data_IF_326505911480
#
_entry.id   IF_326505911480
#
_cell.length_a   1.000
_cell.length_b   1.000
_cell.length_c   1.000
_cell.angle_alpha   90.00
_cell.angle_beta   90.00
_cell.angle_gamma   90.00
#
_symmetry.space_group_name_H-M   'P 1'
#
loop_
_entity.id
_entity.type
_entity.pdbx_description
1 polymer ?
#
# COMPACT_ATOMS: atom_id res chain seq x y z
N UNK A 1 29.81 31.33 -1.79
CA UNK A 1 28.54 30.26 -2.28
C UNK A 1 27.72 30.44 -1.83
N UNK A 2 26.62 31.26 -2.54
CA UNK A 2 25.06 30.76 -2.04
C UNK A 2 24.49 29.16 -2.67
N UNK A 3 23.99 28.97 -1.30
CA UNK A 3 22.91 27.69 -2.08
C UNK A 3 22.03 28.42 -1.82
N UNK A 4 21.13 28.09 -3.33
CA UNK A 4 19.63 28.53 -3.69
C UNK A 4 18.88 27.53 -3.44
N UNK A 5 18.52 27.08 -2.12
CA UNK A 5 17.49 26.83 -2.20
C UNK A 5 15.98 26.61 -2.99
N UNK A 6 15.25 25.70 -3.09
CA UNK A 6 14.18 26.04 -3.93
C UNK A 6 13.06 27.01 -3.32
N UNK A 7 12.28 28.21 -3.59
CA UNK A 7 11.40 28.57 -3.04
C UNK A 7 10.66 27.36 -2.39
N UNK A 8 10.01 28.08 -0.80
CA UNK A 8 8.96 26.90 -0.31
C UNK A 8 7.63 27.44 -1.03
N UNK A 9 6.74 26.19 -0.87
CA UNK A 9 5.28 26.80 -0.74
C UNK A 9 4.77 27.13 0.70
N UNK A 10 3.78 26.96 0.44
CA UNK A 10 3.65 28.67 1.52
C UNK A 10 2.94 27.61 2.71
N UNK A 11 2.43 25.90 2.34
CA UNK A 11 2.21 24.91 3.17
C UNK A 11 3.57 24.59 4.06
N UNK A 12 5.01 24.59 3.14
CA UNK A 12 5.74 24.19 3.40
C UNK A 12 6.46 25.51 4.85
N UNK A 13 6.45 26.37 4.05
CA UNK A 13 6.83 27.66 5.16
C UNK A 13 6.45 27.41 6.23
N UNK A 14 5.20 27.31 6.47
CA UNK A 14 4.08 27.27 7.58
C UNK A 14 5.19 26.25 8.59
N UNK A 15 5.68 24.98 8.28
CA UNK A 15 6.48 24.29 8.99
C UNK A 15 7.86 24.48 8.91
N UNK A 16 8.31 25.37 8.29
CA UNK A 16 9.72 25.57 8.34
C UNK A 16 9.31 26.83 9.49
N UNK A 17 8.76 27.79 10.04
CA UNK A 17 8.36 28.97 10.68
C UNK A 17 8.41 27.97 11.88
N UNK A 18 7.62 27.59 11.68
CA UNK A 18 7.05 26.85 13.08
C UNK A 18 8.37 25.53 13.92
N UNK A 19 9.27 25.20 12.82
CA UNK A 19 10.43 24.43 13.36
C UNK A 19 11.69 25.76 13.51
N UNK A 20 11.93 26.51 13.12
CA UNK A 20 12.76 27.87 13.41
C UNK A 20 14.23 27.37 13.71
N UNK A 21 14.56 28.29 14.65
CA UNK A 21 15.82 27.40 15.15
C UNK A 21 15.98 26.45 16.41
N UNK A 22 14.75 25.89 16.47
CA UNK A 22 14.56 24.78 17.82
C UNK A 22 14.88 23.66 17.57
N UNK A 23 16.75 23.59 17.49
CA UNK A 23 17.76 22.51 17.30
C UNK A 23 17.78 21.69 18.51
N UNK A 24 17.16 21.77 19.53
CA UNK A 24 16.92 21.15 20.98
C UNK A 24 15.55 21.68 21.83
N UNK A 25 14.40 21.44 20.69
CA UNK A 25 12.95 21.68 21.53
C UNK A 25 12.44 20.34 21.98
N UNK A 26 13.34 19.26 21.27
CA UNK A 26 12.05 18.12 21.62
C UNK A 26 10.64 18.05 21.58
N UNK A 27 10.54 18.54 20.36
CA UNK A 27 9.36 18.85 19.59
C UNK A 27 9.34 17.70 18.60
N UNK A 28 7.58 17.70 18.71
CA UNK A 28 7.58 16.94 16.86
C UNK A 28 6.45 18.04 16.08
N UNK A 29 6.77 17.92 15.14
CA UNK A 29 6.01 17.95 14.01
C UNK A 29 5.54 17.11 13.12
N UNK A 30 3.80 17.56 13.08
CA UNK A 30 3.05 16.06 12.19
C UNK A 30 2.49 16.93 10.83
N UNK A 31 3.01 16.21 9.76
CA UNK A 31 2.49 16.66 8.92
C UNK A 31 1.86 15.80 8.21
N UNK A 32 0.63 15.95 7.82
CA UNK A 32 -0.73 15.07 6.79
C UNK A 32 -0.87 15.46 5.94
N UNK A 33 -0.46 14.91 4.29
CA UNK A 33 -0.39 15.88 3.46
C UNK A 33 -1.19 14.85 2.28
N UNK A 34 -1.28 15.26 0.69
CA UNK A 34 -1.98 14.53 -0.19
C UNK A 34 -0.27 14.50 -0.96
N UNK A 35 -0.40 13.65 -1.83
CA UNK A 35 0.55 12.69 -2.58
C UNK A 35 1.14 14.42 -3.31
N UNK A 36 2.46 14.23 -3.50
CA UNK A 36 3.33 15.39 -4.66
C UNK A 36 3.14 16.36 -4.25
N UNK A 37 2.62 17.27 -2.84
CA UNK A 37 2.96 18.01 -2.22
C UNK A 37 4.43 18.78 -2.33
N UNK A 38 5.76 17.80 -2.24
CA UNK A 38 6.60 18.51 -1.74
C UNK A 38 7.19 18.06 0.24
N UNK A 39 6.33 17.01 0.24
CA UNK A 39 6.75 16.04 1.40
C UNK A 39 8.68 16.20 1.61
N UNK A 40 9.37 15.46 0.67
CA UNK A 40 10.37 15.11 0.72
C UNK A 40 11.79 16.14 0.11
N UNK A 41 11.03 17.12 -0.66
CA UNK A 41 11.32 18.51 -0.59
C UNK A 41 11.79 19.16 0.38
N UNK A 42 11.04 19.77 1.40
CA UNK A 42 11.09 19.69 3.08
C UNK A 42 11.71 19.02 4.15
N UNK A 43 11.95 17.43 3.77
CA UNK A 43 12.86 17.15 4.18
C UNK A 43 14.20 17.00 4.29
N UNK A 44 14.74 17.33 3.04
CA UNK A 44 16.02 17.48 2.39
C UNK A 44 16.32 18.79 2.36
N UNK A 45 15.46 19.92 2.42
CA UNK A 45 15.91 20.96 2.76
C UNK A 45 15.96 21.31 4.56
N UNK A 46 15.38 20.91 4.91
CA UNK A 46 15.76 21.14 6.49
C UNK A 46 16.97 19.74 7.35
N UNK A 47 16.91 18.86 6.32
CA UNK A 47 18.19 17.94 6.96
C UNK A 47 19.51 18.51 6.17
N UNK A 48 19.74 18.86 5.18
CA UNK A 48 20.63 19.99 4.57
C UNK A 48 20.74 21.42 5.90
N UNK A 49 19.91 21.90 6.37
CA UNK A 49 19.77 23.26 6.77
C UNK A 49 20.68 22.78 8.25
N UNK A 50 20.03 21.31 8.90
CA UNK A 50 20.02 21.21 10.13
C UNK A 50 21.90 20.82 10.68
N UNK A 51 22.44 20.63 9.14
CA UNK A 51 23.46 19.51 8.81
C UNK A 51 24.59 20.88 8.77
N UNK A 52 24.34 22.16 8.06
CA UNK A 52 24.72 23.44 7.85
C UNK A 52 25.10 24.18 9.17
N UNK A 53 24.07 24.15 9.61
CA UNK A 53 24.09 25.42 10.89
C UNK A 53 25.15 24.75 11.87
N UNK A 54 24.87 23.64 12.20
CA UNK A 54 25.84 22.94 13.32
C UNK A 54 26.31 21.83 13.10
N UNK A 55 27.45 21.43 13.89
CA UNK A 55 27.52 20.08 13.83
C UNK A 55 27.21 19.10 14.41
N UNK A 56 25.94 17.80 13.91
CA UNK A 56 25.44 17.39 14.70
C UNK A 56 24.96 16.00 13.75
N UNK A 57 24.09 15.40 14.24
CA UNK A 57 23.83 14.09 13.19
C UNK A 57 22.52 13.75 13.54
N UNK A 58 21.75 14.01 12.18
CA UNK A 58 20.44 14.10 11.90
C UNK A 58 20.06 12.36 10.81
N UNK A 59 18.91 11.99 11.31
CA UNK A 59 18.47 10.83 10.49
C UNK A 59 17.15 10.74 10.02
N UNK A 60 17.12 10.11 9.17
CA UNK A 60 15.77 10.04 8.22
C UNK A 60 15.07 8.38 8.09
N UNK A 61 14.48 8.07 8.40
CA UNK A 61 13.79 6.95 8.24
C UNK A 61 12.51 6.87 7.40
N UNK A 62 12.37 5.87 6.57
CA UNK A 62 11.45 5.71 5.42
C UNK A 62 11.02 4.60 5.54
N UNK A 63 9.71 3.70 4.92
CA UNK A 63 9.52 2.38 5.36
C UNK A 63 10.51 1.22 4.54
N UNK A 64 11.29 1.93 3.51
CA UNK A 64 11.62 0.81 2.66
C UNK A 64 13.32 1.59 2.72
N UNK A 65 14.31 0.52 1.93
CA UNK A 65 15.54 0.88 1.55
C UNK A 65 15.23 1.80 -0.40
N UNK A 66 14.30 1.10 -0.48
CA UNK A 66 14.35 1.77 -1.98
C UNK A 66 14.01 3.81 -1.47
N UNK A 67 13.32 3.67 -0.77
CA UNK A 67 12.68 5.26 -0.21
C UNK A 67 13.91 5.66 0.02
N UNK A 68 14.27 5.53 1.00
CA UNK A 68 15.89 6.10 1.23
C UNK A 68 16.76 6.42 0.78
N UNK A 69 17.13 5.15 -0.40
CA UNK A 69 18.06 5.84 -1.29
C UNK A 69 17.72 7.13 -2.44
N UNK A 70 16.42 6.77 -2.60
CA UNK A 70 15.84 8.09 -3.44
C UNK A 70 15.75 10.00 -2.91
N UNK A 71 15.61 9.91 -1.57
CA UNK A 71 15.75 10.61 -0.69
C UNK A 71 17.57 10.96 -0.76
N UNK A 72 18.10 9.75 -0.63
CA UNK A 72 19.60 9.60 -0.58
C UNK A 72 20.17 10.57 -1.92
N UNK A 73 19.97 10.20 -2.65
CA UNK A 73 19.95 10.66 -4.34
C UNK A 73 19.65 12.11 -4.33
N UNK A 74 18.81 12.73 -3.96
CA UNK A 74 18.03 13.50 -4.23
C UNK A 74 19.05 14.89 -3.73
N UNK A 75 19.16 14.27 -1.80
CA UNK A 75 20.17 15.38 -0.87
C UNK A 75 21.41 15.55 -2.11
N UNK A 76 22.21 14.08 -2.19
CA UNK A 76 23.54 13.99 -3.07
C UNK A 76 23.53 15.08 -4.30
N UNK A 77 22.26 14.91 -5.02
CA UNK A 77 22.36 16.01 -6.67
C UNK A 77 22.45 17.25 -6.19
N UNK A 78 21.52 17.65 -4.97
CA UNK A 78 21.22 18.97 -4.21
C UNK A 78 23.00 19.71 -3.97
N UNK A 79 23.58 18.36 -3.44
CA UNK A 79 24.62 19.32 -2.67
C UNK A 79 25.92 18.84 -3.35
N UNK A 80 26.19 18.12 -4.34
CA UNK A 80 27.49 17.59 -5.58
C UNK A 80 28.36 18.75 -5.50
N UNK A 81 27.45 19.88 -5.98
CA UNK A 81 28.70 21.06 -6.56
C UNK A 81 28.52 22.20 -5.80
N UNK A 82 28.07 22.29 -4.61
CA UNK A 82 28.27 22.86 -3.49
C UNK A 82 29.93 23.29 -2.55
N UNK A 83 30.89 21.76 -2.39
CA UNK A 83 32.01 21.96 -1.69
C UNK A 83 31.61 21.87 -0.27
N UNK A 84 30.53 21.45 0.04
CA UNK A 84 30.28 21.23 1.40
C UNK A 84 30.08 19.67 2.22
N UNK A 85 29.80 18.97 0.91
CA UNK A 85 30.19 17.80 1.24
C UNK A 85 31.36 17.10 1.10
N UNK A 86 31.50 16.34 2.34
CA UNK A 86 32.92 15.76 2.50
C UNK A 86 32.68 14.03 2.10
N UNK A 87 31.68 13.48 2.44
CA UNK A 87 31.81 12.35 1.40
C UNK A 87 30.22 11.93 1.45
N UNK A 88 29.69 10.91 0.73
CA UNK A 88 28.32 10.03 0.47
C UNK A 88 28.75 9.16 0.14
N UNK A 89 27.83 7.77 0.45
CA UNK A 89 28.39 6.70 0.94
C UNK A 89 27.33 6.21 0.50
N UNK A 90 26.85 5.56 -0.59
CA UNK A 90 25.56 5.09 -1.29
C UNK A 90 25.05 4.27 -1.23
N UNK A 91 26.56 3.51 -0.26
CA UNK A 91 26.39 1.36 0.26
C UNK A 91 25.58 1.43 1.72
N UNK A 92 26.44 2.34 2.38
CA UNK A 92 25.61 2.45 3.66
C UNK A 92 24.63 3.89 3.57
N UNK A 93 24.64 4.46 3.01
CA UNK A 93 23.36 5.78 2.80
C UNK A 93 23.59 6.34 3.96
N UNK A 94 24.62 7.13 4.06
CA UNK A 94 25.70 8.18 5.34
C UNK A 94 26.00 9.24 4.03
N UNK A 95 25.87 10.68 4.42
CA UNK A 95 26.41 11.39 4.17
C UNK A 95 26.82 12.33 4.96
N UNK A 96 28.24 12.64 4.69
CA UNK A 96 29.58 14.02 6.00
C UNK A 96 29.55 14.54 5.59
N UNK A 97 29.57 16.23 5.94
CA UNK A 97 29.63 17.20 6.00
C UNK A 97 30.87 17.98 6.33
N UNK A 98 31.29 18.78 5.64
CA UNK A 98 32.81 19.28 5.89
C UNK A 98 32.81 19.93 7.22
N UNK A 99 31.72 20.41 8.06
CA UNK A 99 31.97 20.77 9.41
C UNK A 99 31.54 19.73 10.47
N UNK A 100 31.85 18.35 9.52
CA UNK A 100 31.73 16.60 10.28
C UNK A 100 30.15 16.78 11.06
N UNK A 101 29.55 17.25 10.52
CA UNK A 101 27.92 16.66 10.29
C UNK A 101 27.68 15.86 9.82
N UNK A 102 26.72 14.45 10.44
CA UNK A 102 25.85 13.42 9.44
C UNK A 102 24.79 13.22 8.96
N UNK A 103 24.20 12.93 8.38
CA UNK A 103 22.80 12.59 7.65
C UNK A 103 22.83 11.08 7.44
N UNK A 104 21.73 10.17 8.35
CA UNK A 104 22.22 8.93 8.21
C UNK A 104 20.60 8.65 7.68
N UNK A 105 20.82 7.43 6.38
CA UNK A 105 19.25 7.03 5.75
C UNK A 105 19.02 5.91 5.89
N UNK A 106 17.84 5.22 6.71
CA UNK A 106 17.41 4.37 7.58
C UNK A 106 16.53 4.09 6.94
N UNK A 107 16.20 2.58 7.17
CA UNK A 107 14.84 2.41 6.78
C UNK A 107 13.90 0.97 8.01
N UNK A 108 12.59 1.03 7.83
CA UNK A 108 11.84 0.42 8.72
C UNK A 108 12.17 -0.97 8.99
N UNK A 109 12.18 -1.73 7.43
CA UNK A 109 12.66 -2.98 7.40
C UNK A 109 13.56 -3.43 8.28
N UNK A 110 14.60 -2.56 8.36
CA UNK A 110 15.93 -3.18 9.25
C UNK A 110 15.72 -2.31 10.97
N UNK A 111 14.90 -3.36 11.24
CA UNK A 111 14.67 -2.86 12.69
C UNK A 111 15.95 -2.85 13.43
N UNK A 112 16.99 -3.79 13.28
CA UNK A 112 18.05 -3.52 14.37
C UNK A 112 18.86 -2.63 14.31
N UNK A 113 18.80 -2.37 12.86
CA UNK A 113 19.71 -0.98 12.39
C UNK A 113 19.28 0.23 13.34
N UNK A 114 18.40 0.49 13.72
CA UNK A 114 17.51 1.93 14.14
C UNK A 114 17.96 2.16 16.01
N UNK A 115 18.56 0.86 16.57
CA UNK A 115 19.08 1.13 18.24
C UNK A 115 20.42 2.03 18.17
N UNK A 116 21.49 1.99 16.69
CA UNK A 116 22.68 1.90 17.42
C UNK A 116 22.91 3.43 17.10
N UNK A 117 22.08 4.57 17.05
CA UNK A 117 22.54 5.87 16.50
C UNK A 117 22.03 7.06 17.88
N UNK A 118 22.00 7.99 17.77
CA UNK A 118 22.30 9.13 19.15
C UNK A 118 21.72 10.37 17.81
N UNK A 119 20.51 10.60 17.45
CA UNK A 119 20.28 11.87 16.85
C UNK A 119 20.66 13.54 18.05
N UNK A 120 21.08 14.24 17.21
CA UNK A 120 21.90 15.20 17.95
C UNK A 120 20.85 16.53 17.01
N UNK A 121 20.40 16.55 15.62
CA UNK A 121 20.29 17.07 14.59
C UNK A 121 18.70 16.82 15.08
N UNK A 122 18.13 16.54 13.26
CA UNK A 122 16.68 16.16 13.45
C UNK A 122 16.57 14.45 13.12
N UNK A 123 15.48 14.32 13.55
CA UNK A 123 14.88 12.81 13.27
C UNK A 123 13.55 12.98 12.16
N UNK A 124 13.56 12.57 11.38
CA UNK A 124 12.70 12.50 9.94
C UNK A 124 12.11 11.50 9.74
N UNK A 125 10.53 11.18 9.77
CA UNK A 125 9.70 9.68 10.06
C UNK A 125 9.41 10.31 8.44
N UNK A 126 9.78 9.73 7.45
CA UNK A 126 9.04 9.93 5.99
C UNK A 126 8.06 9.27 5.91
N UNK A 127 6.93 9.05 5.41
CA UNK A 127 5.59 8.54 5.31
C UNK A 127 4.98 7.24 6.34
N UNK A 128 5.23 8.09 7.24
CA UNK A 128 5.37 7.53 8.50
C UNK A 128 3.45 6.64 8.54
N UNK A 129 3.04 7.05 8.17
CA UNK A 129 1.63 6.02 8.14
C UNK A 129 1.80 4.57 7.79
N UNK A 130 2.51 4.74 6.93
CA UNK A 130 3.16 3.17 6.32
C UNK A 130 4.12 2.47 7.25
N UNK A 131 4.87 3.09 8.20
CA UNK A 131 5.83 2.53 9.05
C UNK A 131 5.10 2.27 10.42
N UNK A 132 5.42 0.73 10.97
CA UNK A 132 4.80 0.28 12.25
C UNK A 132 5.26 0.81 13.70
N UNK A 133 4.22 0.92 14.43
CA UNK A 133 3.92 2.08 15.33
C UNK A 133 5.44 1.39 16.48
N UNK A 134 5.43 0.21 16.46
CA UNK A 134 6.96 -0.48 17.05
C UNK A 134 8.06 0.17 16.90
N UNK A 135 8.28 0.79 15.41
CA UNK A 135 9.56 1.55 15.10
C UNK A 135 9.34 2.77 16.16
N UNK A 136 8.57 3.49 15.86
CA UNK A 136 8.36 4.59 16.56
C UNK A 136 8.97 4.45 18.38
N UNK A 137 8.58 3.39 18.80
CA UNK A 137 9.26 3.08 20.13
C UNK A 137 10.83 3.02 20.76
N UNK A 138 11.14 2.94 19.27
CA UNK A 138 12.58 2.07 18.94
C UNK A 138 13.52 3.89 18.73
N UNK A 139 12.69 4.76 17.75
CA UNK A 139 13.17 5.89 17.45
C UNK A 139 13.34 7.29 18.44
N UNK A 140 12.04 7.38 19.12
CA UNK A 140 12.10 8.08 20.57
C UNK A 140 12.90 8.38 21.30
N UNK A 141 13.89 7.18 22.36
CA UNK A 141 14.51 7.41 22.99
C UNK A 141 16.18 7.51 22.15
N UNK A 142 16.12 7.86 20.63
CA UNK A 142 17.47 8.23 20.29
C UNK A 142 17.54 9.83 19.95
N UNK A 143 16.72 10.50 20.13
CA UNK A 143 16.50 11.77 20.51
C UNK A 143 16.26 12.86 21.92
N UNK A 144 16.30 12.02 22.71
CA UNK A 144 15.89 12.15 24.07
C UNK A 144 17.37 13.00 24.51
N UNK A 145 18.30 12.33 24.46
CA UNK A 145 19.36 12.55 24.98
C UNK A 145 19.93 14.43 24.40
N UNK A 146 19.38 14.48 23.61
CA UNK A 146 19.92 16.23 22.95
C UNK A 146 18.79 16.63 22.97
N UNK A 147 17.41 16.37 23.18
CA UNK A 147 16.26 16.92 22.57
C UNK A 147 16.18 17.06 21.30
N UNK A 148 16.11 16.70 20.64
CA UNK A 148 16.14 16.44 19.36
C UNK A 148 14.60 16.70 18.78
N UNK A 149 14.13 17.91 17.72
CA UNK A 149 12.97 17.62 17.37
C UNK A 149 13.09 16.34 16.23
N UNK A 150 11.84 15.88 16.31
CA UNK A 150 11.33 14.97 15.29
C UNK A 150 10.12 15.70 14.31
N UNK A 151 10.53 15.46 13.09
CA UNK A 151 9.52 15.93 11.90
C UNK A 151 9.20 14.71 10.84
N UNK A 152 7.34 14.10 11.52
CA UNK A 152 6.76 13.19 11.50
C UNK A 152 5.64 13.39 10.16
N UNK A 153 6.04 12.61 8.53
CA UNK A 153 5.24 12.96 7.97
C UNK A 153 5.26 12.17 6.65
N UNK A 154 3.33 12.36 6.37
CA UNK A 154 3.04 11.16 5.70
C UNK A 154 1.76 11.47 4.95
N UNK A 155 1.23 10.78 3.78
CA UNK A 155 -0.38 10.89 3.50
C UNK A 155 -1.02 9.95 4.46
N UNK A 156 -1.89 10.13 4.49
CA UNK A 156 -2.68 9.40 6.09
C UNK A 156 -2.91 7.93 5.64
N UNK A 157 -3.12 7.38 6.32
CA UNK A 157 -3.91 5.90 5.79
C UNK A 157 -5.11 5.08 6.68
N UNK A 158 -4.79 4.84 8.08
CA UNK A 158 -5.86 4.73 8.83
C UNK A 158 -5.94 5.57 9.98
N UNK A 159 -7.45 5.95 10.69
CA UNK A 159 -7.65 6.45 11.88
C UNK A 159 -7.07 5.51 12.98
N UNK A 160 -5.69 5.38 13.31
CA UNK A 160 -5.61 4.15 14.00
C UNK A 160 -4.02 4.56 13.75
N UNK A 161 -2.98 3.89 14.77
CA UNK A 161 -1.70 4.35 14.47
C UNK A 161 -0.75 5.30 15.01
N UNK A 162 0.44 5.01 15.18
CA UNK A 162 0.66 6.17 15.75
C UNK A 162 1.52 7.47 15.06
N UNK A 163 1.04 7.14 13.76
CA UNK A 163 0.70 8.68 12.95
C UNK A 163 -0.48 9.37 13.13
N UNK A 164 -1.67 8.82 13.26
CA UNK A 164 -3.17 9.32 13.19
C UNK A 164 -2.79 9.87 14.72
N UNK A 165 -2.29 9.14 15.81
CA UNK A 165 -2.65 9.50 17.44
C UNK A 165 -1.77 10.50 17.30
N UNK A 166 -0.70 10.68 16.41
CA UNK A 166 0.14 12.10 16.59
C UNK A 166 -0.14 13.54 15.95
N UNK A 167 -0.98 13.06 14.70
CA UNK A 167 -1.67 14.11 14.67
C UNK A 167 -2.55 14.49 15.03
N UNK A 168 -3.56 13.83 15.51
CA UNK A 168 -5.21 14.50 16.39
C UNK A 168 -4.36 15.30 17.71
N UNK A 169 -3.22 14.63 18.61
CA UNK A 169 -2.79 15.19 19.58
C UNK A 169 -2.27 16.33 19.38
N UNK A 170 -1.49 16.92 17.92
CA UNK A 170 -1.09 18.08 17.85
C UNK A 170 -2.51 19.00 17.11
N UNK A 171 -3.13 18.67 16.68
CA UNK A 171 -4.57 19.24 16.42
C UNK A 171 -5.02 19.89 17.44
N UNK A 172 -5.20 19.04 18.50
CA UNK A 172 -5.51 19.47 19.40
C UNK A 172 -5.26 20.26 20.29
N UNK A 173 -3.94 20.85 20.21
CA UNK A 173 -2.72 21.72 20.77
C UNK A 173 -2.05 20.80 22.02
N UNK A 174 -1.50 19.95 22.22
CA UNK A 174 -1.38 19.26 23.51
C UNK A 174 0.56 19.41 22.98
N UNK A 175 0.82 20.61 24.01
CA UNK A 175 2.24 21.24 24.05
C UNK A 175 3.46 20.93 22.90
N UNK A 176 3.80 19.64 23.34
CA UNK A 176 4.96 19.46 22.24
C UNK A 176 4.88 18.93 20.68
N UNK A 177 3.47 18.52 20.60
CA UNK A 177 3.36 18.07 19.26
C UNK A 177 2.57 19.27 18.66
N UNK A 178 2.84 19.86 17.21
CA UNK A 178 2.33 19.79 16.40
C UNK A 178 2.11 19.90 15.02
N UNK A 179 0.58 19.88 14.70
CA UNK A 179 0.17 19.44 13.75
C UNK A 179 -0.18 20.62 11.84
N UNK A 180 -0.25 19.84 10.99
CA UNK A 180 -0.16 20.71 9.82
C UNK A 180 -1.05 19.98 8.82
N UNK A 181 -2.05 20.43 7.86
CA UNK A 181 -2.84 19.74 7.31
C UNK A 181 -2.33 20.49 6.19
N UNK A 182 -1.68 19.96 5.61
CA UNK A 182 -1.55 20.26 4.22
C UNK A 182 -2.14 19.32 2.78
N UNK A 183 -3.62 18.77 3.40
CA UNK A 183 -4.32 18.40 2.65
C UNK A 183 -5.43 19.65 2.13
N UNK A 184 -5.71 20.65 3.07
CA UNK A 184 -6.29 22.06 2.77
C UNK A 184 -6.08 22.85 1.60
N UNK A 185 -4.72 23.02 1.50
CA UNK A 185 -3.68 23.92 0.15
C UNK A 185 -4.41 23.68 -1.14
N UNK A 186 -4.62 24.54 -1.99
CA UNK A 186 -4.61 24.35 -3.37
C UNK A 186 -3.31 23.75 -4.18
N UNK A 187 -2.99 22.31 -4.42
CA UNK A 187 -2.38 22.13 -4.91
C UNK A 187 -2.17 21.43 -6.34
N UNK A 188 -3.15 22.69 -7.38
CA UNK A 188 -4.00 22.08 -8.77
C UNK A 188 -2.54 22.55 -9.81
N UNK A 189 -1.78 23.36 -9.42
CA UNK A 189 -0.53 23.33 -10.21
C UNK A 189 0.83 22.28 -10.05
N UNK A 190 0.25 21.67 -9.12
CA UNK A 190 1.02 20.07 -9.25
C UNK A 190 0.26 19.09 -9.80
N UNK A 191 -1.11 19.40 -9.51
CA UNK A 191 -2.03 18.08 -10.23
C UNK A 191 -3.44 18.49 -10.46
N UNK A 192 -3.21 18.94 -11.94
CA UNK A 192 -4.86 19.03 -12.70
C UNK A 192 -6.03 18.21 -12.44
N UNK A 193 -6.91 19.08 -12.55
CA UNK A 193 -8.25 18.81 -12.16
C UNK A 193 -8.66 16.79 -13.18
N UNK A 194 -8.01 17.36 -14.78
CA UNK A 194 -7.98 15.93 -15.76
C UNK A 194 -7.34 14.72 -15.05
N UNK A 195 -6.33 15.03 -14.24
CA UNK A 195 -5.70 13.77 -13.69
C UNK A 195 -5.99 13.21 -12.71
N UNK A 196 -6.76 14.71 -12.21
CA UNK A 196 -6.84 13.95 -10.63
C UNK A 196 -8.40 12.61 -11.02
N UNK A 197 -9.15 13.65 -11.82
CA UNK A 197 -10.47 12.59 -12.36
C UNK A 197 -10.37 11.20 -12.85
N UNK A 198 -9.29 11.41 -13.89
CA UNK A 198 -8.53 10.00 -14.05
C UNK A 198 -8.08 8.91 -12.60
N UNK A 199 -7.44 9.81 -12.12
CA UNK A 199 -7.19 8.92 -10.66
C UNK A 199 -8.22 8.26 -9.92
N UNK A 200 -9.55 9.34 -10.13
CA UNK A 200 -11.15 8.89 -9.60
C UNK A 200 -11.39 7.54 -9.56
N UNK A 201 -10.77 7.45 -11.35
CA UNK A 201 -12.05 6.54 -12.34
C UNK A 201 -10.70 5.23 -12.11
N UNK A 202 -9.68 5.43 -11.77
CA UNK A 202 -8.45 4.05 -12.41
C UNK A 202 -8.31 3.61 -10.82
N UNK A 203 -7.80 3.92 -10.03
CA UNK A 203 -7.45 3.80 -8.41
C UNK A 203 -8.60 3.42 -7.61
N UNK A 204 -8.00 2.61 -6.41
CA UNK A 204 -8.99 2.53 -5.32
C UNK A 204 -9.99 3.69 -4.35
N UNK A 205 -11.07 4.00 -3.99
CA UNK A 205 -11.40 5.22 -3.65
C UNK A 205 -10.61 4.94 -2.62
N UNK A 206 -10.13 4.05 -1.59
CA UNK A 206 -9.45 4.22 -0.11
C UNK A 206 -8.05 5.07 -0.61
N UNK A 207 -7.38 4.62 -1.78
CA UNK A 207 -6.31 4.90 -2.05
C UNK A 207 -6.24 6.15 -2.96
N UNK A 208 -7.46 6.55 -3.48
CA UNK A 208 -7.67 7.99 -3.70
C UNK A 208 -8.01 8.59 -2.75
N UNK A 209 -9.25 8.33 -1.35
CA UNK A 209 -9.17 9.44 -0.66
C UNK A 209 -7.96 9.63 0.23
N UNK A 210 -7.20 8.66 0.76
CA UNK A 210 -5.80 8.13 1.36
C UNK A 210 -4.90 9.31 0.47
N UNK A 211 -4.41 9.01 -0.60
CA UNK A 211 -3.15 9.83 -1.42
C UNK A 211 -3.36 10.91 -2.08
N UNK A 212 -4.60 11.15 -2.73
CA UNK A 212 -5.14 12.65 -3.38
C UNK A 212 -6.01 13.48 -2.54
N UNK A 213 -6.97 13.12 -1.85
CA UNK A 213 -7.95 13.52 -0.81
C UNK A 213 -7.04 14.27 0.60
N UNK A 214 -6.50 13.29 1.08
CA UNK A 214 -5.26 13.65 2.37
C UNK A 214 -6.37 12.92 3.35
N UNK A 215 -7.41 12.29 3.37
CA UNK A 215 -8.95 11.68 4.37
C UNK A 215 -7.45 10.57 5.13
N UNK A 216 -8.14 10.43 6.03
CA UNK A 216 -7.73 9.32 7.05
C UNK A 216 -9.17 8.76 7.18
N UNK A 217 -8.73 7.54 6.78
CA UNK A 217 -9.94 5.95 6.57
C UNK A 217 -10.32 5.50 7.82
N UNK A 218 -11.35 5.20 8.08
CA UNK A 218 -11.69 4.81 9.20
C UNK A 218 -11.73 2.79 9.57
N UNK A 219 -10.90 2.48 9.95
CA UNK A 219 -11.00 0.85 10.20
C UNK A 219 -12.18 0.72 10.41
N UNK A 220 -12.36 -0.53 9.56
CA UNK A 220 -13.68 -1.56 9.01
C UNK A 220 -14.47 -0.86 8.13
N UNK A 221 -14.08 0.15 7.30
CA UNK A 221 -14.71 0.62 6.61
C UNK A 221 -15.06 -0.89 5.21
N UNK A 222 -16.16 -1.02 4.41
CA UNK A 222 -16.05 -1.73 3.50
C UNK A 222 -15.81 -1.48 2.34
N UNK A 223 -14.88 -2.27 1.91
CA UNK A 223 -13.50 -1.69 1.21
C UNK A 223 -14.03 -1.84 -0.21
N UNK A 224 -15.50 -2.80 -0.63
CA UNK A 224 -16.04 -2.75 -1.78
C UNK A 224 -16.93 -1.75 -1.87
N UNK A 225 -17.59 -1.06 -1.36
CA UNK A 225 -18.75 -0.05 -1.34
C UNK A 225 -19.51 -0.83 -1.18
N UNK A 226 -20.64 -0.17 -2.22
CA UNK A 226 -21.95 -0.18 -2.71
C UNK A 226 -22.05 -1.80 -3.99
N UNK A 227 -22.34 -2.55 -3.67
CA UNK A 227 -22.05 -3.71 -4.41
C UNK A 227 -23.38 -3.86 -5.40
N UNK A 228 -24.73 -3.38 -5.35
CA UNK A 228 -25.69 -3.14 -5.69
C UNK A 228 -25.79 -3.10 -7.51
N UNK A 229 -25.19 -2.09 -7.61
CA UNK A 229 -24.75 -1.95 -9.38
C UNK A 229 -23.96 -3.23 -10.55
N UNK A 230 -23.56 -3.79 -9.26
CA UNK A 230 -22.65 -5.30 -9.71
C UNK A 230 -23.68 -5.86 -9.83
N UNK A 231 -24.93 -5.96 -9.28
CA UNK A 231 -25.33 -7.62 -9.20
C UNK A 231 -26.39 -7.39 -9.93
N UNK A 232 -26.38 -8.38 -11.13
CA UNK A 232 -27.30 -8.71 -11.92
C UNK A 232 -28.44 -9.30 -11.48
N UNK A 233 -29.66 -9.10 -11.72
CA UNK A 233 -31.19 -9.46 -11.90
C UNK A 233 -31.41 -11.20 -12.29
N UNK A 234 -30.45 -10.92 -13.82
CA UNK A 234 -30.45 -12.06 -14.44
C UNK A 234 -29.38 -12.37 -14.99
N UNK A 235 -28.85 -13.91 -15.37
CA UNK A 235 -27.40 -14.36 -15.61
C UNK A 235 -27.07 -13.92 -16.88
N UNK A 236 -26.13 -13.37 -17.17
CA UNK A 236 -25.44 -13.24 -18.44
C UNK A 236 -25.57 -14.62 -19.48
N UNK A 237 -26.11 -14.42 -20.27
CA UNK A 237 -26.10 -15.46 -21.74
C UNK A 237 -24.83 -15.74 -22.20
N UNK A 238 -23.99 -15.60 -21.97
CA UNK A 238 -22.48 -15.70 -21.96
C UNK A 238 -22.06 -17.06 -21.85
N UNK A 239 -21.19 -17.47 -22.55
CA UNK A 239 -20.20 -18.78 -21.68
C UNK A 239 -18.75 -18.61 -21.29
N UNK A 240 -18.78 -19.01 -20.03
CA UNK A 240 -17.17 -19.07 -19.07
C UNK A 240 -15.97 -19.12 -19.83
N UNK A 241 -15.54 -18.36 -19.99
CA UNK A 241 -13.87 -18.25 -20.62
C UNK A 241 -12.61 -18.37 -19.58
N UNK A 242 -12.70 -18.02 -18.33
CA UNK A 242 -11.52 -17.92 -17.88
C UNK A 242 -12.21 -18.80 -16.59
N UNK A 243 -11.21 -19.36 -15.28
CA UNK A 243 -11.82 -19.76 -13.73
C UNK A 243 -10.56 -19.46 -12.86
N UNK A 244 -11.17 -19.86 -11.99
CA UNK A 244 -10.16 -19.56 -10.90
C UNK A 244 -10.55 -20.08 -9.19
N UNK A 245 -9.76 -20.79 -9.00
CA UNK A 245 -10.45 -21.89 -7.50
C UNK A 245 -9.08 -21.13 -6.38
N UNK A 246 -9.89 -21.28 -5.51
CA UNK A 246 -9.51 -21.40 -3.90
C UNK A 246 -9.47 -22.56 -3.63
N UNK A 247 -8.33 -23.40 -2.99
CA UNK A 247 -8.56 -24.33 -2.47
C UNK A 247 -8.83 -24.59 -0.59
N UNK A 248 -10.00 -25.19 -0.46
CA UNK A 248 -10.14 -25.20 1.03
C UNK A 248 -9.45 -26.78 1.54
N UNK A 249 -9.30 -27.22 2.91
CA UNK A 249 -8.27 -28.15 3.29
C UNK A 249 -9.36 -29.48 3.29
N UNK A 250 -10.46 -29.19 2.84
CA UNK A 250 -11.82 -30.04 3.04
C UNK A 250 -12.71 -30.77 4.28
N UNK A 251 -12.18 -30.21 5.40
CA UNK A 251 -12.21 -30.19 6.65
C UNK A 251 -13.34 -30.23 7.82
N UNK A 252 -14.31 -29.44 6.39
CA UNK A 252 -16.06 -28.60 7.41
C UNK A 252 -15.36 -27.31 7.16
N UNK A 253 -14.24 -26.72 7.45
CA UNK A 253 -14.61 -25.11 7.99
C UNK A 253 -13.83 -23.90 6.92
N UNK A 254 -13.16 -24.73 6.08
CA UNK A 254 -12.28 -23.81 4.88
C UNK A 254 -13.47 -24.16 3.42
N UNK A 255 -13.72 -23.34 2.75
CA UNK A 255 -14.42 -23.79 0.92
C UNK A 255 -13.62 -24.20 0.10
N UNK A 256 -13.61 -24.97 -0.45
CA UNK A 256 -13.24 -24.46 -2.30
C UNK A 256 -13.87 -23.92 -2.78
N UNK A 257 -13.83 -23.13 -3.63
CA UNK A 257 -14.68 -22.30 -4.62
C UNK A 257 -14.14 -21.66 -5.46
N UNK A 258 -14.49 -22.43 -7.06
CA UNK A 258 -14.21 -21.62 -8.09
C UNK A 258 -15.24 -21.06 -8.50
N UNK A 259 -15.08 -19.73 -9.24
CA UNK A 259 -15.44 -18.63 -9.58
C UNK A 259 -15.10 -19.14 -11.09
N UNK A 260 -16.67 -18.59 -12.47
CA UNK A 260 -16.66 -19.15 -13.55
C UNK A 260 -16.63 -17.25 -14.26
N UNK A 261 -16.07 -16.87 -15.04
CA UNK A 261 -15.82 -15.75 -15.41
C UNK A 261 -15.96 -15.43 -17.33
N UNK A 262 -16.28 -15.08 -17.75
CA UNK A 262 -16.82 -14.78 -19.21
C UNK A 262 -15.59 -13.64 -20.16
N UNK A 263 -16.13 -13.31 -21.06
CA UNK A 263 -14.99 -12.55 -21.84
C UNK A 263 -14.76 -11.08 -21.45
N UNK A 264 -16.06 -10.70 -21.03
CA UNK A 264 -16.46 -9.38 -20.61
C UNK A 264 -16.08 -9.05 -19.04
N UNK A 265 -15.62 -9.90 -18.30
CA UNK A 265 -15.19 -9.44 -16.78
C UNK A 265 -17.14 -10.21 -16.00
N UNK A 266 -17.67 -10.90 -16.59
CA UNK A 266 -18.89 -11.33 -15.34
C UNK A 266 -18.98 -12.65 -15.13
N UNK A 267 -19.31 -12.93 -13.78
CA UNK A 267 -19.00 -13.94 -12.71
C UNK A 267 -20.60 -14.77 -13.50
N UNK A 268 -19.98 -15.83 -14.58
CA UNK A 268 -21.18 -16.77 -15.66
C UNK A 268 -21.88 -18.31 -14.17
N UNK A 269 -20.89 -17.96 -12.92
CA UNK A 269 -20.70 -19.13 -12.13
C UNK A 269 -20.11 -19.15 -11.22
N UNK A 270 -20.94 -19.73 -9.61
CA UNK A 270 -19.97 -20.41 -8.59
C UNK A 270 -20.31 -21.05 -8.54
N UNK A 271 -19.57 -21.89 -7.90
CA UNK A 271 -19.05 -23.61 -7.15
C UNK A 271 -18.56 -23.66 -5.92
N UNK A 272 -19.02 -23.85 -5.31
CA UNK A 272 -18.22 -24.31 -3.60
C UNK A 272 -18.80 -25.70 -2.82
N UNK A 273 -17.41 -26.14 -1.81
CA UNK A 273 -17.94 -27.48 -1.21
C UNK A 273 -16.86 -27.31 -0.49
N UNK A 274 -16.91 -28.10 0.96
CA UNK A 274 -16.11 -28.10 2.12
C UNK A 274 -15.88 -29.49 2.78
N UNK A 275 -16.95 -30.51 2.16
CA UNK A 275 -16.61 -31.96 2.48
C UNK A 275 -16.30 -32.89 1.79
N UNK A 276 -16.08 -32.52 0.73
CA UNK A 276 -15.00 -33.32 -0.29
C UNK A 276 -13.21 -34.09 0.48
N UNK A 277 -12.95 -34.64 0.00
CA UNK A 277 -11.81 -34.78 -0.17
C UNK A 277 -10.75 -34.51 -1.31
N UNK A 278 -9.23 -34.31 -1.09
CA UNK A 278 -8.40 -33.67 -2.04
C UNK A 278 -9.02 -34.39 -3.34
N UNK A 279 -8.95 -35.75 -3.61
CA UNK A 279 -9.32 -36.25 -5.12
C UNK A 279 -10.83 -36.23 -5.33
N UNK A 280 -11.41 -35.87 -4.86
CA UNK A 280 -13.05 -36.13 -5.07
C UNK A 280 -12.69 -34.50 -5.61
N UNK A 281 -11.84 -33.27 -4.57
CA UNK A 281 -12.33 -31.49 -5.22
C UNK A 281 -11.51 -31.74 -6.44
N UNK A 282 -10.14 -32.49 -7.14
CA UNK A 282 -10.08 -31.91 -7.49
C UNK A 282 -10.55 -32.85 -9.24
N UNK A 283 -11.44 -34.01 -8.86
CA UNK A 283 -12.21 -34.93 -10.21
C UNK A 283 -13.39 -33.58 -9.96
N UNK A 284 -13.81 -32.98 -8.91
CA UNK A 284 -15.44 -31.98 -9.32
C UNK A 284 -14.83 -30.73 -10.39
N UNK A 285 -13.49 -30.10 -9.86
CA UNK A 285 -12.96 -29.17 -10.50
C UNK A 285 -12.46 -29.60 -12.15
N UNK A 286 -12.07 -30.45 -12.38
CA UNK A 286 -11.47 -30.70 -13.26
C UNK A 286 -12.89 -31.28 -14.53
N UNK A 287 -13.84 -31.89 -13.81
CA UNK A 287 -15.06 -32.11 -14.65
C UNK A 287 -15.64 -30.44 -14.73
N UNK A 288 -15.76 -29.72 -14.17
CA UNK A 288 -16.17 -28.19 -14.39
C UNK A 288 -15.55 -27.81 -15.71
N UNK A 289 -14.01 -27.85 -15.66
CA UNK A 289 -13.34 -27.00 -16.20
C UNK A 289 -13.09 -27.79 -18.06
N UNK A 290 -13.27 -28.91 -18.05
CA UNK A 290 -13.49 -29.74 -19.24
C UNK A 290 -14.79 -29.74 -19.71
N UNK A 291 -16.08 -29.40 -19.37
CA UNK A 291 -17.35 -29.19 -19.24
C UNK A 291 -17.83 -27.99 -19.78
N UNK A 292 -16.98 -27.03 -19.60
CA UNK A 292 -17.52 -25.44 -19.84
C UNK A 292 -15.69 -25.09 -20.86
N UNK A 293 -15.21 -25.96 -21.11
CA UNK A 293 -14.15 -25.07 -22.31
C UNK A 293 -13.15 -24.11 -22.09
N UNK A 294 -12.96 -24.11 -20.98
CA UNK A 294 -12.07 -22.72 -20.38
C UNK A 294 -10.93 -22.56 -21.32
N UNK A 295 -10.38 -21.23 -21.35
CA UNK A 295 -9.19 -21.09 -21.75
C UNK A 295 -7.97 -21.01 -20.80
N UNK A 296 -8.46 -20.35 -19.53
CA UNK A 296 -7.46 -21.12 -18.87
C UNK A 296 -8.40 -20.87 -17.27
N UNK A 297 -7.47 -21.71 -16.22
CA UNK A 297 -7.94 -21.88 -14.94
C UNK A 297 -7.00 -21.50 -14.02
N UNK A 298 -7.16 -20.57 -13.45
CA UNK A 298 -5.66 -20.13 -12.01
C UNK A 298 -6.15 -20.62 -10.87
N UNK A 299 -5.44 -20.96 -10.13
CA UNK A 299 -4.94 -22.40 -8.98
C UNK A 299 -3.92 -21.17 -7.86
N UNK A 300 -4.68 -21.43 -6.70
CA UNK A 300 -3.67 -20.89 -5.73
C UNK A 300 -2.62 -22.14 -5.45
N UNK A 301 -1.67 -21.69 -5.41
CA UNK A 301 -0.46 -22.67 -5.01
C UNK A 301 -0.09 -22.67 -3.86
N UNK A 302 -0.46 -21.83 -2.64
CA UNK A 302 0.32 -22.28 -1.26
C UNK A 302 -0.62 -23.26 -0.55
N UNK A 303 0.41 -23.59 0.69
CA UNK A 303 -0.37 -25.27 1.79
C UNK A 303 -0.59 -26.42 0.54
N UNK A 304 -1.52 -26.53 0.88
CA UNK A 304 -2.08 -27.98 -0.20
C UNK A 304 -2.02 -27.41 -1.47
N UNK A 305 -2.41 -26.36 -2.17
CA UNK A 305 -3.00 -25.73 -3.66
C UNK A 305 -1.54 -26.49 -4.72
N UNK A 306 -0.13 -26.92 -4.01
CA UNK A 306 0.68 -27.77 -5.01
C UNK A 306 0.55 -29.06 -5.43
N UNK A 307 -0.37 -29.74 -4.11
CA UNK A 307 -0.59 -30.93 -4.11
C UNK A 307 -2.05 -31.06 -5.51
N UNK A 308 -2.74 -30.31 -5.99
CA UNK A 308 -4.01 -30.39 -6.10
C UNK A 308 -3.56 -29.81 -7.74
N UNK A 309 -2.67 -28.57 -7.58
CA UNK A 309 -2.24 -28.49 -9.31
C UNK A 309 -1.59 -29.92 -10.14
N UNK A 310 -0.87 -30.77 -8.68
CA UNK A 310 -0.27 -31.91 -9.69
C UNK A 310 -1.10 -32.65 -10.10
N UNK A 311 -2.43 -32.53 -9.59
CA UNK A 311 -3.44 -33.65 -9.44
C UNK A 311 -4.17 -32.84 -10.71
N UNK A 312 -4.28 -31.92 -10.82
CA UNK A 312 -5.40 -30.85 -11.74
C UNK A 312 -4.86 -31.03 -13.39
N UNK A 313 -3.80 -30.75 -13.36
CA UNK A 313 -2.44 -30.83 -14.75
C UNK A 313 -3.01 -31.79 -15.66
N UNK A 314 -3.27 -33.25 -14.97
CA UNK A 314 -3.28 -34.16 -15.49
C UNK A 314 -4.44 -34.71 -16.11
N UNK A 315 -5.51 -34.19 -15.54
CA UNK A 315 -7.17 -34.20 -15.99
C UNK A 315 -7.17 -33.34 -16.77
N UNK A 316 -7.16 -31.82 -16.93
CA UNK A 316 -7.65 -30.81 -17.83
C UNK A 316 -6.29 -30.71 -18.79
N UNK A 317 -6.81 -30.28 -20.35
CA UNK A 317 -6.07 -29.87 -21.19
C UNK A 317 -6.11 -28.13 -21.02
N UNK A 318 -6.96 -27.51 -20.40
CA UNK A 318 -7.13 -26.32 -20.04
C UNK A 318 -5.84 -25.49 -19.87
N UNK A 319 -5.05 -24.69 -20.08
CA UNK A 319 -3.59 -23.81 -19.53
C UNK A 319 -4.49 -23.68 -18.15
N UNK A 320 -3.17 -23.65 -17.01
CA UNK A 320 -3.43 -23.73 -15.92
C UNK A 320 -2.75 -22.59 -15.26
N UNK A 321 -2.85 -21.29 -14.61
CA UNK A 321 -2.16 -20.13 -14.62
C UNK A 321 -2.03 -20.58 -12.45
N UNK A 322 -0.76 -20.04 -12.61
CA UNK A 322 -0.67 -20.71 -10.50
C UNK A 322 -0.40 -19.37 -10.15
N UNK A 323 -0.77 -19.51 -8.67
CA UNK A 323 -0.76 -17.54 -7.92
C UNK A 323 -0.08 -18.34 -7.12
N UNK A 324 0.60 -17.47 -6.33
CA UNK A 324 1.19 -17.92 -4.86
C UNK A 324 1.12 -16.58 -4.14
N UNK A 325 -0.24 -17.10 -3.42
CA UNK A 325 -0.49 -15.35 -2.37
C UNK A 325 0.57 -15.07 -1.29
N UNK A 326 0.77 -13.90 -1.09
CA UNK A 326 1.99 -13.30 -0.46
C UNK A 326 1.14 -11.84 0.06
N UNK A 327 1.26 -10.94 0.81
CA UNK A 327 0.31 -9.83 1.40
C UNK A 327 0.89 -8.88 0.33
N UNK A 328 1.55 -8.93 -0.84
CA UNK A 328 1.74 -8.31 -1.70
C UNK A 328 1.01 -8.32 -2.91
N UNK A 329 0.95 -9.74 -3.02
CA UNK A 329 0.07 -10.18 -4.50
C UNK A 329 -1.59 -10.49 -4.04
N UNK A 330 -1.71 -10.34 -3.08
CA UNK A 330 -3.04 -10.62 -1.79
C UNK A 330 -3.11 -9.02 -2.62
N UNK A 331 -3.03 -7.98 -2.24
CA UNK A 331 -3.30 -6.70 -1.66
C UNK A 331 -2.93 -6.49 -3.21
N UNK A 332 -2.48 -6.61 -4.04
CA UNK A 332 -2.96 -5.92 -5.70
C UNK A 332 -4.04 -6.50 -6.63
N UNK A 333 -4.25 -7.83 -6.28
CA UNK A 333 -5.62 -8.60 -6.94
C UNK A 333 -6.92 -7.72 -5.89
N UNK A 334 -6.59 -7.77 -4.65
CA UNK A 334 -7.82 -7.56 -4.31
C UNK A 334 -8.17 -6.04 -4.81
N UNK A 335 -6.88 -4.87 -4.69
CA UNK A 335 -7.24 -3.33 -5.25
C UNK A 335 -7.65 -3.36 -6.82
N UNK A 336 -7.53 -4.49 -7.32
CA UNK A 336 -8.07 -4.12 -8.79
C UNK A 336 -9.24 -4.87 -9.09
N UNK A 337 -9.79 -5.35 -7.91
CA UNK A 337 -11.25 -6.31 -7.85
C UNK A 337 -12.23 -5.03 -7.20
N UNK A 338 -12.09 -4.26 -5.80
CA UNK A 338 -11.98 -2.83 -5.54
C UNK A 338 -12.46 -2.24 -6.71
N UNK A 339 -11.69 -1.32 -7.61
CA UNK A 339 -11.72 -0.72 -8.72
C UNK A 339 -12.65 -1.18 -9.66
N UNK A 340 -12.59 -2.79 -9.90
CA UNK A 340 -13.64 -3.45 -10.91
C UNK A 340 -14.94 -3.19 -10.72
N UNK A 341 -15.54 -3.22 -8.86
CA UNK A 341 -17.06 -2.96 -8.65
C UNK A 341 -17.09 -1.62 -8.49
N UNK A 342 -16.16 -0.52 -8.88
CA UNK A 342 -16.40 0.75 -8.72
C UNK A 342 -16.70 1.20 -9.69
N UNK A 343 -16.06 0.75 -11.01
CA UNK A 343 -15.94 1.46 -12.25
C UNK A 343 -16.79 0.57 -12.94
N UNK A 344 -17.65 -0.47 -12.07
CA UNK A 344 -18.82 -1.36 -12.78
C UNK A 344 -18.24 -2.33 -13.99
N UNK A 345 -16.91 -2.72 -13.79
CA UNK A 345 -16.29 -3.78 -14.67
C UNK A 345 -16.46 -5.13 -14.78
N UNK A 346 -16.77 -4.93 -13.67
CA UNK A 346 -17.42 -6.46 -13.14
C UNK A 346 -18.99 -6.82 -12.60
N UNK A 347 -19.47 -7.67 -13.30
CA UNK A 347 -20.96 -8.00 -13.02
C UNK A 347 -20.93 -9.35 -12.06
N UNK A 348 -21.67 -9.75 -11.05
CA UNK A 348 -21.60 -10.92 -10.21
C UNK A 348 -23.11 -11.27 -9.94
N UNK A 349 -23.50 -12.66 -10.06
CA UNK A 349 -24.44 -13.26 -9.33
C UNK A 349 -25.14 -12.88 -8.06
N UNK A 350 -26.43 -12.82 -7.86
CA UNK A 350 -27.28 -12.98 -6.30
C UNK A 350 -26.56 -14.50 -5.57
N UNK A 351 -25.34 -14.07 -4.90
CA UNK A 351 -24.79 -15.43 -4.04
C UNK A 351 -24.51 -14.76 -2.60
N UNK A 352 -26.01 -15.48 -1.72
CA UNK A 352 -25.59 -14.73 -0.39
C UNK A 352 -24.21 -15.13 0.00
N UNK A 353 -23.50 -15.82 -0.01
CA UNK A 353 -22.10 -16.33 0.45
C UNK A 353 -21.07 -15.14 0.26
N UNK A 354 -21.04 -15.42 -1.25
CA UNK A 354 -19.95 -14.22 -1.75
C UNK A 354 -20.02 -12.59 -1.16
N UNK A 355 -21.87 -12.15 -1.42
CA UNK A 355 -22.17 -10.57 -0.98
C UNK A 355 -21.57 -10.78 0.02
N UNK A 356 -22.05 -11.79 1.34
CA UNK A 356 -21.49 -11.89 2.86
C UNK A 356 -20.60 -11.51 2.96
N UNK A 357 -19.25 -12.20 2.54
CA UNK A 357 -18.16 -12.15 2.35
C UNK A 357 -17.29 -10.80 1.80
N UNK A 358 -18.22 -10.34 0.84
CA UNK A 358 -17.23 -9.17 0.42
C UNK A 358 -18.09 -7.95 1.19
N UNK A 359 -19.07 -7.69 2.10
CA UNK A 359 -20.12 -7.03 2.86
C UNK A 359 -19.08 -6.72 3.88
N UNK A 360 -18.20 -7.83 4.51
CA UNK A 360 -17.68 -7.80 5.77
C UNK A 360 -16.01 -8.01 5.31
N UNK A 361 -15.69 -7.72 3.83
CA UNK A 361 -14.05 -7.88 3.66
C UNK A 361 -13.64 -6.37 4.32
N UNK A 362 -12.34 -6.42 4.84
CA UNK A 362 -11.78 -5.30 5.22
C UNK A 362 -10.40 -5.21 5.15
N UNK A 363 -9.93 -3.61 5.40
CA UNK A 363 -8.82 -4.05 5.55
C UNK A 363 -7.96 -3.47 6.72
N UNK A 364 -7.26 -3.89 7.37
CA UNK A 364 -6.64 -3.58 8.61
C UNK A 364 -4.92 -3.77 8.55
N UNK A 365 -4.23 -2.21 9.39
CA UNK A 365 -2.87 -2.02 9.55
C UNK A 365 -2.45 -3.57 9.80
N UNK A 366 -1.31 -3.88 9.98
CA UNK A 366 -0.43 -5.34 11.05
C UNK A 366 0.75 -4.57 10.94
N UNK A 367 1.82 -5.30 11.59
CA UNK A 367 2.99 -5.19 11.95
C UNK A 367 3.76 -4.83 10.83
N UNK A 368 3.44 -5.61 9.82
CA UNK A 368 4.38 -6.01 8.86
C UNK A 368 3.41 -4.87 7.25
N UNK A 369 2.39 -4.09 7.41
CA UNK A 369 1.80 -3.26 6.16
C UNK A 369 0.41 -3.72 6.27
N UNK A 370 -0.14 -3.81 5.35
CA UNK A 370 -1.55 -3.65 5.23
C UNK A 370 -1.97 -5.15 4.57
N UNK A 371 -3.06 -5.47 5.57
CA UNK A 371 -3.36 -7.05 5.12
C UNK A 371 -5.28 -6.98 4.80
N UNK A 372 -5.74 -7.91 3.76
CA UNK A 372 -7.15 -7.63 3.23
C UNK A 372 -7.94 -9.12 4.07
N UNK A 373 -8.30 -9.27 4.85
CA UNK A 373 -9.14 -10.40 5.03
C UNK A 373 -10.31 -9.97 5.13
N UNK A 374 -11.27 -11.07 5.63
CA UNK A 374 -12.60 -11.23 6.02
C UNK A 374 -12.73 -10.58 7.74
N UNK A 375 -13.67 -10.14 8.18
CA UNK A 375 -13.88 -9.71 8.94
C UNK A 375 -13.81 -10.82 10.52
N UNK A 376 -13.46 -10.40 11.54
CA UNK A 376 -13.51 -11.45 12.54
C UNK A 376 -14.58 -12.57 12.34
N UNK A 377 -14.23 -13.96 12.15
CA UNK A 377 -15.20 -15.13 11.91
C UNK A 377 -15.66 -15.07 10.72
N UNK A 378 -15.19 -14.33 9.50
CA UNK A 378 -15.65 -14.49 8.22
C UNK A 378 -14.59 -14.82 7.41
N UNK A 379 -15.09 -15.97 6.63
CA UNK A 379 -14.21 -16.62 5.51
C UNK A 379 -13.86 -15.72 4.39
N UNK A 380 -12.70 -15.70 3.16
CA UNK A 380 -12.66 -15.03 2.22
C UNK A 380 -12.35 -16.42 1.09
N UNK A 381 -12.67 -16.97 1.06
CA UNK A 381 -12.70 -17.74 0.25
C UNK A 381 -13.60 -17.90 -0.89
N UNK A 382 -14.68 -17.34 -1.24
CA UNK A 382 -15.23 -16.65 -2.14
C UNK A 382 -14.76 -15.56 -3.05
N UNK A 383 -14.28 -14.58 -1.91
CA UNK A 383 -13.60 -13.23 -2.22
C UNK A 383 -12.19 -13.49 -2.98
N UNK A 384 -11.48 -14.33 -2.16
CA UNK A 384 -10.49 -14.81 -2.98
C UNK A 384 -10.40 -15.24 -4.02
N UNK A 385 -11.39 -16.76 -4.76
CA UNK A 385 -11.91 -16.91 -5.78
C UNK A 385 -11.76 -15.68 -6.86
N UNK A 386 -12.75 -14.97 -6.37
CA UNK A 386 -13.61 -14.21 -7.11
C UNK A 386 -12.26 -13.41 -7.81
N UNK A 387 -11.14 -12.96 -7.03
CA UNK A 387 -10.52 -11.66 -7.34
C UNK A 387 -8.89 -12.51 -8.12
N UNK A 388 -8.69 -13.74 -8.00
CA UNK A 388 -7.86 -14.68 -8.93
C UNK A 388 -8.85 -14.71 -10.02
N UNK A 389 -10.04 -15.04 -10.14
CA UNK A 389 -10.76 -14.73 -11.70
C UNK A 389 -10.89 -13.77 -12.30
N UNK A 390 -10.89 -12.68 -11.88
CA UNK A 390 -10.87 -11.42 -12.49
C UNK A 390 -9.33 -10.84 -12.87
N UNK A 391 -8.69 -10.64 -12.24
CA UNK A 391 -7.22 -11.19 -12.33
C UNK A 391 -6.70 -11.99 -13.71
N UNK A 392 -7.03 -13.02 -13.74
CA UNK A 392 -6.69 -14.23 -14.53
C UNK A 392 -7.56 -12.95 -15.94
N UNK A 393 -8.83 -13.19 -15.75
CA UNK A 393 -9.44 -12.23 -17.39
C UNK A 393 -8.72 -11.26 -17.63
N UNK A 394 -8.28 -9.94 -16.43
CA UNK A 394 -7.27 -8.92 -16.45
C UNK A 394 -6.08 -9.20 -17.78
N UNK A 395 -5.34 -9.73 -17.03
CA UNK A 395 -4.16 -10.49 -17.85
C UNK A 395 -4.36 -11.14 -18.68
N UNK A 396 -5.25 -11.90 -19.47
CA UNK A 396 -5.46 -12.49 -20.49
C UNK A 396 -6.17 -11.71 -21.49
N UNK A 397 -6.71 -10.72 -21.16
CA UNK A 397 -7.48 -9.27 -21.89
C UNK A 397 -6.34 -8.17 -22.31
N UNK A 398 -5.56 -8.31 -21.16
CA UNK A 398 -4.15 -7.26 -21.71
C UNK A 398 -3.20 -7.66 -22.93
N UNK A 399 -2.28 -9.09 -22.95
CA UNK A 399 -2.06 -9.73 -23.56
C UNK A 399 -2.80 -10.18 -25.10
N UNK A 400 -3.78 -10.06 -25.68
CA UNK A 400 -4.67 -9.90 -26.43
C UNK A 400 -4.07 -8.43 -27.42
N UNK A 401 -4.59 -7.66 -26.33
CA UNK A 401 -4.25 -6.11 -26.66
C UNK A 401 -2.56 -5.72 -27.54
N UNK A 402 -2.11 -6.88 -26.61
CA UNK A 402 -0.51 -6.80 -26.87
C UNK A 402 -0.21 -7.57 -28.30
N UNK A 403 -0.77 -8.25 -28.88
CA UNK A 403 -0.86 -9.32 -29.86
C UNK A 403 -1.09 -8.05 -30.86
N UNK A 404 -2.15 -7.41 -30.79
CA UNK A 404 -2.84 -7.29 -32.43
C UNK A 404 -2.29 -5.83 -32.60
N UNK A 405 -1.18 -5.18 -31.50
CA UNK A 405 -0.23 -4.23 -31.63
C UNK A 405 0.82 -4.60 -31.95
N UNK A 406 1.36 -5.68 -32.13
CA UNK A 406 2.51 -6.28 -32.48
C UNK A 406 2.65 -6.95 -34.26
#
# INVERSE_FOLDING_TARGET
MTIEFPRLEEWQQSVYDAMGDSYRSGNIYVVKSKRQVGKSCLAALLLIEYALKRKCISVVVEPTQAQSRRLFKQISDMMVTTGLLKSANSQLLTMEFTNGSEILFKSAEQRDALRGFTVSGLLVIDEAAYIPDSIFEILYPTCDANNAPILVISTPLFCSGEFYELYTRGMEGNGRIKSFNWSEYDTSKYLSAEKLEYYRETISPLKFRSEYLGEFISEGSYIFGDLNPCVYSSKPDSSPVYAAVDWGAGNGNDYTVIVLIDAEGNVTGIESFNDLGPVEQVERISNIVNSRNLRCVCVEMNSIGTIYYDMLRKKVKTEIRRFTTTNDSKRNIIEQLITAFQTRTIGIPYDEELLRELQHYSVEKTKTGLTYNGADGVHDDYVMALALAYDTFKKKLGQKYSFMMA
#
